data_IF_886765480841
#
_entry.id   IF_886765480841
#
_cell.length_a   1.000
_cell.length_b   1.000
_cell.length_c   1.000
_cell.angle_alpha   90.00
_cell.angle_beta   90.00
_cell.angle_gamma   90.00
#
_symmetry.space_group_name_H-M   'P 1'
#
loop_
_entity.id
_entity.type
_entity.pdbx_description
1 polymer ?
#
# COMPACT_ATOMS: atom_id res chain seq x y z
N UNK A 1 11.17 -12.55 -15.38
CA UNK A 1 12.74 -12.01 -14.92
C UNK A 1 12.07 -11.52 -16.37
N UNK A 2 12.60 -10.61 -16.62
CA UNK A 2 13.03 -9.48 -18.07
C UNK A 2 14.50 -9.52 -18.25
N UNK A 3 15.51 -10.19 -18.81
CA UNK A 3 16.79 -9.52 -19.04
C UNK A 3 17.65 -8.89 -20.85
N UNK A 4 18.28 -8.44 -21.04
CA UNK A 4 18.81 -7.76 -22.17
C UNK A 4 20.07 -7.12 -21.52
N UNK A 5 20.86 -6.57 -22.69
CA UNK A 5 22.24 -6.34 -22.45
C UNK A 5 21.97 -4.52 -22.34
N UNK A 6 21.00 -3.62 -22.36
CA UNK A 6 20.51 -2.62 -22.06
C UNK A 6 18.81 -2.99 -21.96
N UNK A 7 18.48 -1.85 -21.08
CA UNK A 7 17.11 -1.80 -21.06
C UNK A 7 16.64 -0.32 -20.71
N UNK A 8 15.47 0.09 -21.98
CA UNK A 8 15.08 1.32 -21.85
C UNK A 8 13.48 1.41 -21.44
N UNK A 9 12.77 2.58 -20.76
CA UNK A 9 11.61 2.53 -20.49
C UNK A 9 11.46 4.69 -21.10
N UNK A 10 11.12 4.85 -22.21
CA UNK A 10 10.96 5.95 -22.08
C UNK A 10 10.42 6.74 -21.93
N UNK A 11 10.12 7.92 -21.82
CA UNK A 11 9.04 9.18 -21.76
C UNK A 11 7.83 8.76 -21.96
N UNK A 12 6.86 8.55 -21.21
CA UNK A 12 5.17 8.81 -21.45
C UNK A 12 5.01 6.68 -21.64
N UNK A 13 6.11 5.53 -21.75
CA UNK A 13 5.91 4.88 -21.56
C UNK A 13 5.53 4.04 -20.20
N UNK A 14 4.75 3.26 -19.76
CA UNK A 14 4.09 2.76 -19.06
C UNK A 14 4.61 1.27 -19.23
N UNK A 15 5.46 0.63 -17.89
CA UNK A 15 5.57 -0.55 -17.97
C UNK A 15 4.26 -1.12 -16.96
N UNK A 16 3.22 -2.06 -16.69
CA UNK A 16 2.55 -2.35 -15.83
C UNK A 16 2.58 -4.49 -15.47
N UNK A 17 2.96 -4.42 -14.17
CA UNK A 17 3.54 -5.76 -14.22
C UNK A 17 2.39 -6.17 -13.34
N UNK A 18 1.96 -7.18 -12.98
CA UNK A 18 0.78 -8.10 -12.59
C UNK A 18 0.99 -9.85 -12.39
N UNK A 19 0.31 -10.37 -11.55
CA UNK A 19 0.40 -12.01 -11.14
C UNK A 19 1.12 -12.45 -10.21
N UNK A 20 1.55 -13.41 -9.54
CA UNK A 20 1.51 -14.07 -8.06
C UNK A 20 3.23 -14.29 -8.07
N UNK A 21 3.92 -13.52 -9.12
CA UNK A 21 5.40 -13.27 -9.15
C UNK A 21 5.82 -12.21 -9.03
N UNK A 22 6.98 -11.39 -8.08
CA UNK A 22 7.76 -10.91 -8.54
C UNK A 22 8.05 -10.46 -9.81
N UNK A 23 8.46 -9.01 -9.87
CA UNK A 23 9.26 -8.64 -11.28
C UNK A 23 10.57 -8.48 -11.22
N UNK A 24 11.35 -8.85 -11.73
CA UNK A 24 13.05 -9.25 -12.00
C UNK A 24 13.07 -8.01 -13.40
N UNK A 25 14.16 -7.34 -13.03
CA UNK A 25 14.53 -6.30 -14.34
C UNK A 25 16.17 -5.97 -14.40
N UNK A 26 16.72 -7.28 -15.42
CA UNK A 26 18.07 -7.43 -15.29
C UNK A 26 18.57 -6.60 -16.44
N UNK A 27 19.31 -6.32 -16.45
CA UNK A 27 20.08 -5.03 -17.22
C UNK A 27 21.93 -5.85 -17.20
N UNK A 28 22.60 -6.01 -18.04
CA UNK A 28 24.49 -6.11 -17.57
C UNK A 28 25.10 -5.09 -18.00
N UNK A 29 24.34 -3.53 -18.89
CA UNK A 29 24.65 -2.86 -18.70
C UNK A 29 23.90 -1.64 -18.13
N UNK A 30 23.23 -0.76 -18.99
CA UNK A 30 22.67 0.38 -18.84
C UNK A 30 21.37 -0.09 -18.68
N UNK A 31 20.35 0.89 -17.50
CA UNK A 31 19.20 0.38 -16.92
C UNK A 31 18.61 2.49 -17.26
N UNK A 32 17.66 2.71 -18.05
CA UNK A 32 17.49 3.91 -18.37
C UNK A 32 15.81 4.28 -18.36
N UNK A 33 15.29 4.76 -17.45
CA UNK A 33 14.12 5.09 -16.74
C UNK A 33 13.58 6.32 -17.06
N UNK A 34 13.11 6.70 -17.85
CA UNK A 34 12.64 7.95 -18.53
C UNK A 34 10.90 7.74 -18.52
N UNK A 35 10.15 6.78 -18.07
CA UNK A 35 9.06 6.48 -18.33
C UNK A 35 8.28 6.30 -16.78
N UNK A 36 7.29 5.54 -16.72
CA UNK A 36 6.97 4.42 -15.07
C UNK A 36 7.04 2.81 -15.43
N UNK A 37 7.34 2.83 -14.03
CA UNK A 37 7.36 1.25 -13.65
C UNK A 37 5.97 1.37 -12.44
N UNK A 38 4.86 0.51 -12.89
CA UNK A 38 3.92 0.28 -11.97
C UNK A 38 3.48 -1.26 -11.75
N UNK A 39 4.04 -1.25 -10.40
CA UNK A 39 3.77 -2.49 -10.10
C UNK A 39 2.70 -2.40 -8.31
N UNK A 40 2.16 -1.14 -8.85
CA UNK A 40 0.98 -0.70 -7.49
C UNK A 40 -0.03 -1.79 -7.31
N UNK A 41 -0.59 -2.14 -6.69
CA UNK A 41 -2.30 -2.74 -6.50
C UNK A 41 -2.99 -1.62 -6.53
N UNK A 42 -3.86 -1.84 -7.09
CA UNK A 42 -5.24 -0.20 -7.25
C UNK A 42 -6.61 -1.16 -8.03
N UNK A 43 -7.72 -0.54 -7.57
CA UNK A 43 -9.00 -0.79 -7.40
C UNK A 43 -9.73 -0.71 -9.08
N UNK A 44 -8.97 0.21 -10.12
CA UNK A 44 -9.48 0.91 -11.19
C UNK A 44 -8.94 0.03 -12.34
N UNK A 45 -8.47 -1.38 -12.57
CA UNK A 45 -7.37 -2.04 -13.32
C UNK A 45 -7.88 -3.04 -13.89
N UNK A 46 -7.79 -3.38 -14.99
CA UNK A 46 -8.10 -5.07 -15.47
C UNK A 46 -7.24 -5.83 -14.63
N UNK A 47 -6.01 -5.43 -13.55
CA UNK A 47 -5.39 -6.36 -12.74
C UNK A 47 -5.42 -5.43 -11.79
N UNK A 48 -5.60 -5.76 -10.43
CA UNK A 48 -6.27 -4.88 -9.68
C UNK A 48 -4.53 -5.09 -8.55
N UNK A 49 -3.81 -6.59 -8.74
CA UNK A 49 -2.91 -6.79 -7.66
C UNK A 49 -1.67 -6.59 -8.71
N UNK A 50 -0.65 -5.77 -8.09
CA UNK A 50 0.98 -5.80 -8.28
C UNK A 50 1.77 -7.35 -7.84
N UNK A 51 2.69 -7.24 -9.23
CA UNK A 51 3.53 -8.60 -9.13
C UNK A 51 3.81 -8.84 -7.50
N UNK A 52 3.71 -10.01 -7.34
CA UNK A 52 4.02 -10.75 -5.80
C UNK A 52 3.21 -10.05 -4.61
N UNK A 53 2.02 -9.60 -4.93
CA UNK A 53 1.40 -8.92 -3.73
C UNK A 53 0.98 -9.69 -3.20
N UNK A 54 0.03 -9.70 -2.04
CA UNK A 54 -0.43 -10.48 -0.67
C UNK A 54 0.04 -11.90 -0.91
N UNK A 55 1.42 -12.39 -0.57
CA UNK A 55 2.48 -13.19 -0.35
C UNK A 55 1.60 -14.40 0.74
N UNK A 56 1.39 -15.54 0.57
CA UNK A 56 0.84 -16.33 1.75
C UNK A 56 1.43 -16.40 2.81
N UNK A 57 2.72 -15.68 3.21
CA UNK A 57 3.63 -15.70 4.35
C UNK A 57 3.16 -13.95 5.27
N UNK A 58 2.19 -13.21 4.79
CA UNK A 58 1.98 -12.20 5.53
C UNK A 58 1.06 -12.70 6.54
N UNK A 59 1.30 -12.42 7.53
CA UNK A 59 0.63 -12.11 9.19
C UNK A 59 -0.98 -11.95 9.00
N UNK A 60 -1.52 -12.39 9.60
CA UNK A 60 -3.04 -11.98 10.16
C UNK A 60 -3.43 -11.59 11.08
N UNK A 61 -4.35 -9.99 10.90
CA UNK A 61 -4.24 -9.25 12.08
C UNK A 61 -5.56 -10.08 13.30
N UNK A 62 -5.83 -9.32 14.04
CA UNK A 62 -6.94 -9.64 14.71
C UNK A 62 -8.26 -9.17 13.95
N UNK A 63 -9.38 -9.70 13.70
CA UNK A 63 -10.26 -9.42 12.49
C UNK A 63 -11.01 -8.82 13.85
N UNK A 64 -11.99 -7.42 13.24
CA UNK A 64 -12.78 -6.46 13.59
C UNK A 64 -13.82 -7.49 14.49
N UNK A 65 -14.83 -6.48 15.59
CA UNK A 65 -16.13 -6.86 15.95
C UNK A 65 -16.91 -6.19 15.87
N UNK A 66 -18.18 -6.87 16.19
CA UNK A 66 -19.41 -6.11 15.83
C UNK A 66 -19.53 -5.10 13.96
N UNK A 67 -19.92 -4.07 14.50
CA UNK A 67 -19.65 -2.95 13.66
C UNK A 67 -18.37 -2.07 13.08
N UNK A 68 -17.57 -2.87 13.22
CA UNK A 68 -16.02 -2.47 13.11
C UNK A 68 -15.11 -2.48 12.26
N UNK A 69 -13.99 -1.34 11.74
CA UNK A 69 -13.39 -1.07 10.70
C UNK A 69 -12.03 -2.20 10.86
N UNK A 70 -11.85 -2.42 9.76
CA UNK A 70 -10.91 -3.46 9.36
C UNK A 70 -9.20 -3.22 9.63
N UNK A 71 -8.17 -3.73 10.05
CA UNK A 71 -6.57 -3.07 10.39
C UNK A 71 -6.14 -3.27 8.91
N UNK A 72 -5.66 -1.96 8.93
CA UNK A 72 -4.60 -2.13 7.13
C UNK A 72 -2.98 -2.72 7.56
N UNK A 73 -2.93 -3.50 5.97
CA UNK A 73 -1.83 -4.26 6.03
C UNK A 73 -0.38 -4.30 6.53
N UNK A 74 0.48 -4.90 7.25
CA UNK A 74 2.27 -4.23 7.61
C UNK A 74 2.80 -5.71 7.06
N UNK A 75 3.57 -4.08 6.23
CA UNK A 75 5.07 -5.03 6.00
C UNK A 75 6.14 -4.34 6.60
N UNK A 76 6.85 -3.40 6.27
CA UNK A 76 8.03 -2.57 6.52
C UNK A 76 7.34 -1.90 7.90
N UNK A 77 6.28 -1.09 7.79
CA UNK A 77 5.69 -0.40 8.20
C UNK A 77 3.94 -1.34 9.26
N UNK A 78 4.00 -0.68 10.00
CA UNK A 78 2.67 -1.40 11.12
C UNK A 78 1.56 -1.19 10.21
N UNK A 79 0.37 -1.76 9.68
CA UNK A 79 -0.55 -0.83 9.00
C UNK A 79 -1.63 -0.35 10.78
N UNK A 80 -2.22 0.23 10.51
CA UNK A 80 -3.17 1.25 11.42
C UNK A 80 -4.15 0.32 11.95
N UNK A 81 -4.70 0.47 12.95
CA UNK A 81 -5.66 -0.09 13.75
C UNK A 81 -7.35 0.39 13.13
N UNK A 82 -8.32 -0.46 12.39
CA UNK A 82 -9.50 -0.12 12.68
C UNK A 82 -10.24 0.52 13.29
N UNK A 83 -11.29 1.49 13.56
CA UNK A 83 -12.04 2.34 13.96
C UNK A 83 -13.26 1.38 14.87
N UNK A 84 -13.98 1.38 16.25
CA UNK A 84 -15.31 1.32 16.38
C UNK A 84 -16.18 2.26 15.56
N UNK A 85 -17.57 1.24 15.43
CA UNK A 85 -18.64 2.93 14.62
C UNK A 85 -18.62 3.41 15.73
N UNK A 86 -19.86 3.03 16.28
CA UNK A 86 -20.21 3.57 17.72
C UNK A 86 -19.78 2.95 19.11
N UNK A 87 -19.35 4.26 20.28
CA UNK A 87 -18.52 4.03 20.95
C UNK A 87 -18.83 2.62 22.35
N UNK A 88 -19.55 1.66 21.98
CA UNK A 88 -19.90 0.37 22.42
C UNK A 88 -20.05 -0.56 21.88
N UNK A 89 -20.19 -0.92 20.54
CA UNK A 89 -20.32 -2.19 19.79
C UNK A 89 -19.54 -3.15 19.18
N UNK A 90 -18.62 -2.87 19.20
CA UNK A 90 -17.36 -3.75 18.68
C UNK A 90 -15.93 -3.07 19.03
N UNK A 91 -15.04 -4.02 18.53
CA UNK A 91 -13.61 -3.51 18.16
C UNK A 91 -13.08 -4.05 17.03
N UNK A 92 -11.99 -2.61 17.18
CA UNK A 92 -11.81 -2.70 15.54
C UNK A 92 -10.55 -3.61 14.75
N UNK A 93 -10.49 -3.80 14.29
CA UNK A 93 -9.44 -4.69 13.47
C UNK A 93 -7.82 -4.42 13.90
N UNK A 94 -7.36 -5.42 14.42
CA UNK A 94 -5.53 -5.07 15.02
C UNK A 94 -4.77 -5.38 14.21
N UNK A 95 -3.81 -4.75 13.65
CA UNK A 95 -3.06 -4.87 12.67
C UNK A 95 -1.83 -6.08 13.19
N UNK A 96 -0.82 -6.69 12.60
CA UNK A 96 -0.31 -7.84 12.62
C UNK A 96 1.11 -6.61 13.17
N UNK A 97 2.24 -6.98 13.89
CA UNK A 97 3.60 -6.70 13.44
C UNK A 97 4.15 -6.60 12.59
N UNK A 98 5.07 -5.36 12.03
CA UNK A 98 5.98 -5.23 10.74
C UNK A 98 6.53 -6.60 10.84
N UNK A 99 7.56 -6.56 9.19
CA UNK A 99 8.78 -7.28 9.39
C UNK A 99 9.19 -6.66 9.60
N UNK A 100 10.20 -7.21 10.30
CA UNK A 100 12.08 -6.40 10.60
C UNK A 100 13.12 -7.73 10.90
N UNK A 101 14.21 -7.34 10.09
CA UNK A 101 14.60 -6.64 9.18
C UNK A 101 14.20 -6.86 7.58
N UNK A 102 14.95 -6.50 6.66
CA UNK A 102 14.70 -6.42 5.50
C UNK A 102 14.36 -7.32 4.97
N UNK A 103 13.26 -8.40 4.13
CA UNK A 103 13.70 -9.65 4.04
C UNK A 103 14.50 -10.02 2.86
N UNK A 104 14.91 -11.16 3.00
CA UNK A 104 16.23 -11.85 1.72
C UNK A 104 15.32 -12.07 0.88
N UNK A 105 13.91 -12.27 0.63
CA UNK A 105 13.39 -12.80 -0.41
C UNK A 105 12.40 -11.43 -1.07
N UNK A 106 12.51 -11.42 -2.05
CA UNK A 106 11.73 -10.67 -2.80
C UNK A 106 10.21 -10.61 -3.01
N UNK A 107 9.20 -10.45 -2.49
CA UNK A 107 8.09 -10.25 -2.33
C UNK A 107 7.23 -8.87 -2.04
N UNK A 108 5.86 -9.19 -2.76
CA UNK A 108 5.12 -8.13 -2.60
C UNK A 108 4.93 -7.38 -0.82
N UNK A 109 3.58 -6.65 -1.15
CA UNK A 109 3.29 -6.18 0.66
C UNK A 109 2.45 -6.95 1.16
N UNK A 110 1.39 -7.05 2.32
CA UNK A 110 0.81 -7.33 2.75
C UNK A 110 -0.89 -6.96 2.55
N UNK A 111 -1.91 -8.04 2.50
CA UNK A 111 -3.37 -7.19 2.46
C UNK A 111 -3.69 -6.91 3.68
N UNK A 112 -4.72 -5.36 3.16
CA UNK A 112 -5.57 -5.45 4.98
C UNK A 112 -6.62 -6.03 4.88
N UNK A 113 -6.95 -6.09 6.31
CA UNK A 113 -8.02 -6.60 7.08
C UNK A 113 -9.55 -6.28 6.51
N UNK A 114 -10.62 -7.27 6.06
CA UNK A 114 -12.06 -6.82 5.95
C UNK A 114 -12.72 -5.99 7.44
N UNK A 115 -13.61 -5.03 7.16
CA UNK A 115 -14.27 -4.65 8.22
C UNK A 115 -15.09 -5.80 8.69
N UNK A 116 -15.96 -5.72 9.60
CA UNK A 116 -17.31 -6.35 10.02
C UNK A 116 -18.58 -5.87 10.05
N UNK A 117 -19.49 -6.75 9.52
CA UNK A 117 -21.26 -6.01 9.99
C UNK A 117 -21.69 -7.07 11.01
N UNK A 118 -22.66 -6.71 11.62
CA UNK A 118 -23.78 -7.17 12.06
C UNK A 118 -25.35 -7.20 10.88
N UNK A 119 -24.69 -6.89 9.94
CA UNK A 119 -25.91 -7.32 8.71
C UNK A 119 -25.70 -7.74 7.80
N UNK A 120 -26.42 -7.96 6.69
CA UNK A 120 -26.85 -8.97 5.83
C UNK A 120 -25.75 -8.80 4.47
N UNK A 121 -25.60 -6.81 4.45
CA UNK A 121 -24.82 -6.93 3.23
C UNK A 121 -23.82 -6.80 3.13
N UNK A 122 -22.76 -7.64 3.92
CA UNK A 122 -21.33 -7.72 4.11
C UNK A 122 -20.86 -6.63 4.71
N UNK A 123 -19.39 -6.47 3.98
CA UNK A 123 -18.48 -5.86 4.94
C UNK A 123 -17.07 -5.22 4.13
N UNK A 124 -16.93 -3.82 4.21
CA UNK A 124 -15.64 -3.65 3.36
C UNK A 124 -14.14 -4.43 3.60
N UNK A 125 -14.00 -4.82 1.95
CA UNK A 125 -12.88 -5.21 1.97
C UNK A 125 -11.71 -5.13 2.38
N UNK A 126 -10.72 -5.15 2.77
CA UNK A 126 -9.50 -5.06 2.50
C UNK A 126 -8.69 -4.51 1.16
N UNK A 127 -7.74 -3.67 1.20
CA UNK A 127 -7.34 -3.53 0.11
C UNK A 127 -5.96 -4.34 0.33
N UNK A 128 -5.55 -4.89 -1.50
CA UNK A 128 -4.57 -5.66 -1.74
C UNK A 128 -3.17 -4.97 -1.22
N UNK A 129 -1.88 -5.68 -0.74
CA UNK A 129 -0.82 -5.03 -0.67
C UNK A 129 0.04 -4.48 -1.71
N UNK A 130 1.16 -3.88 -1.71
CA UNK A 130 2.12 -3.43 -2.99
C UNK A 130 2.63 -4.29 -3.96
N UNK A 131 2.86 -4.40 -5.11
CA UNK A 131 3.86 -5.51 -5.59
C UNK A 131 4.86 -5.31 -5.59
N UNK A 132 6.35 -5.88 -6.46
CA UNK A 132 7.65 -5.97 -5.60
C UNK A 132 8.50 -6.20 -6.97
N UNK A 133 9.60 -5.32 -7.24
CA UNK A 133 10.37 -4.94 -8.18
C UNK A 133 12.05 -5.34 -8.14
N UNK A 134 12.64 -5.77 -8.61
CA UNK A 134 13.99 -5.39 -8.38
C UNK A 134 14.68 -5.12 -9.99
N UNK A 135 15.61 -4.53 -10.06
CA UNK A 135 16.29 -3.11 -10.62
C UNK A 135 17.67 -4.34 -10.74
N UNK A 136 18.28 -4.68 -11.60
CA UNK A 136 19.81 -4.61 -11.03
C UNK A 136 20.32 -4.71 -12.61
N UNK A 137 21.15 -3.87 -12.16
CA UNK A 137 22.16 -3.30 -13.70
C UNK A 137 23.79 -2.68 -13.21
N UNK A 138 24.65 -2.58 -13.90
CA UNK A 138 25.88 -2.02 -14.22
C UNK A 138 25.36 -0.68 -13.44
N UNK A 139 25.11 0.37 -13.94
CA UNK A 139 24.15 1.86 -14.23
C UNK A 139 22.87 1.52 -14.04
N UNK A 140 22.34 2.56 -13.18
CA UNK A 140 20.83 2.66 -13.61
C UNK A 140 21.01 4.18 -13.32
N UNK A 141 20.11 4.70 -14.42
CA UNK A 141 19.78 6.30 -14.32
C UNK A 141 17.91 6.53 -14.49
N UNK A 142 17.63 7.00 -13.41
CA UNK A 142 15.88 7.16 -13.25
C UNK A 142 15.52 9.09 -13.39
N UNK A 143 14.76 9.14 -14.13
CA UNK A 143 14.34 10.47 -14.48
C UNK A 143 13.12 10.00 -14.95
N UNK A 144 12.06 9.25 -14.33
CA UNK A 144 10.98 8.71 -14.35
C UNK A 144 10.21 7.79 -13.05
N UNK A 145 9.07 7.24 -12.90
CA UNK A 145 8.90 6.81 -11.42
C UNK A 145 8.72 5.44 -11.63
N UNK A 146 8.46 4.90 -9.92
CA UNK A 146 8.71 3.24 -10.21
C UNK A 146 7.34 3.43 -8.16
N UNK A 147 6.53 2.96 -8.82
CA UNK A 147 5.03 3.02 -7.80
C UNK A 147 5.09 1.42 -7.50
N UNK A 148 5.23 0.66 -6.25
CA UNK A 148 4.84 -0.08 -5.42
C UNK A 148 3.99 -0.10 -4.72
N UNK A 149 3.26 0.81 -4.56
CA UNK A 149 1.97 1.49 -3.33
C UNK A 149 0.81 0.38 -2.83
N UNK A 150 0.39 0.38 -2.31
CA UNK A 150 -0.83 -0.96 -1.15
C UNK A 150 -2.14 -0.13 -2.31
N UNK A 151 -3.30 -0.69 -2.50
CA UNK A 151 -4.27 -0.65 -2.40
C UNK A 151 -5.30 0.17 -1.25
N UNK A 152 -6.18 1.14 -1.52
CA UNK A 152 -7.07 1.27 -0.67
C UNK A 152 -8.17 0.49 -0.39
N UNK A 153 -8.81 0.68 1.11
CA UNK A 153 -9.54 -0.24 1.39
C UNK A 153 -11.08 0.28 1.24
N UNK A 154 -11.65 -0.99 0.88
CA UNK A 154 -13.42 -0.40 0.13
C UNK A 154 -14.36 0.35 1.56
N UNK A 155 -14.90 0.96 1.41
CA UNK A 155 -15.90 1.23 2.05
C UNK A 155 -16.87 0.38 2.56
N UNK A 156 -17.56 0.77 3.55
CA UNK A 156 -17.98 -0.48 4.35
C UNK A 156 -19.73 -0.42 3.50
N UNK A 157 -20.39 -1.57 3.38
CA UNK A 157 -22.05 -1.44 2.69
C UNK A 157 -22.83 -0.87 3.89
N UNK A 158 -23.92 -0.36 3.21
CA UNK A 158 -25.16 1.03 3.77
C UNK A 158 -26.03 0.02 5.27
N UNK A 159 -25.55 -0.52 5.58
CA UNK A 159 -25.84 -1.62 6.91
C UNK A 159 -24.75 -1.48 8.19
N UNK A 160 -24.53 -0.85 8.51
CA UNK A 160 -23.62 -0.03 9.36
C UNK A 160 -22.18 -1.26 9.47
N UNK A 161 -22.04 -0.92 8.29
CA UNK A 161 -20.81 -2.34 7.91
C UNK A 161 -19.08 -1.49 8.24
N UNK A 162 -18.62 -2.05 8.99
CA UNK A 162 -16.87 -1.32 9.04
C UNK A 162 -16.60 -1.43 7.52
N UNK A 163 -15.56 -0.39 7.55
CA UNK A 163 -14.44 0.01 6.04
C UNK A 163 -13.57 -1.04 6.05
N UNK A 164 -12.92 -1.34 5.07
CA UNK A 164 -11.55 -2.37 5.25
C UNK A 164 -10.25 -1.76 5.03
N UNK A 165 -9.60 -1.87 5.40
CA UNK A 165 -7.95 -1.12 5.91
C UNK A 165 -7.83 -1.38 4.47
N UNK A 166 -6.63 -0.54 4.47
CA UNK A 166 -5.64 -0.21 3.57
C UNK A 166 -4.52 -1.28 3.39
N UNK A 167 -4.01 -1.61 1.98
CA UNK A 167 -2.81 -2.58 1.63
C UNK A 167 -1.77 -1.95 2.38
N UNK A 168 -0.72 -3.09 2.34
CA UNK A 168 0.77 -1.77 2.80
C UNK A 168 1.23 -1.76 1.34
N UNK A 169 2.27 -1.02 1.41
CA UNK A 169 3.23 -1.27 0.36
C UNK A 169 4.08 -2.23 0.10
N UNK A 170 4.65 -2.13 -1.17
CA UNK A 170 5.08 -3.56 -1.63
C UNK A 170 6.76 -3.66 -1.43
N UNK A 171 7.92 -3.58 -2.57
CA UNK A 171 9.39 -4.09 -2.35
C UNK A 171 9.84 -3.58 -4.03
N UNK A 172 11.05 -2.37 -3.03
CA UNK A 172 11.67 -2.42 -4.72
C UNK A 172 13.04 -2.56 -4.16
N UNK A 173 13.93 -3.02 -5.50
CA UNK A 173 15.16 -2.89 -4.83
C UNK A 173 15.75 -2.38 -6.51
N UNK A 174 17.05 -1.30 -5.90
CA UNK A 174 17.64 -1.29 -7.20
C UNK A 174 19.01 -1.43 -6.66
N UNK A 175 19.52 -2.08 -7.52
CA UNK A 175 21.12 -3.24 -7.15
C UNK A 175 22.24 -2.44 -8.39
N UNK A 176 22.92 -2.16 -7.73
CA UNK A 176 23.73 -0.87 -9.50
C UNK A 176 24.61 -0.09 -8.48
N UNK A 177 25.70 -0.62 -8.65
CA UNK A 177 27.15 0.06 -8.60
C UNK A 177 27.36 1.75 -8.80
N UNK A 178 26.09 1.91 -9.56
CA UNK A 178 26.29 3.47 -9.89
C UNK A 178 24.58 3.79 -9.95
N UNK A 179 24.08 4.66 -9.34
CA UNK A 179 22.95 5.27 -9.74
C UNK A 179 23.34 6.75 -10.01
N UNK A 180 22.32 7.24 -11.00
CA UNK A 180 22.24 8.41 -11.50
C UNK A 180 20.61 8.72 -11.51
N UNK A 181 20.01 9.84 -10.64
CA UNK A 181 18.26 10.50 -11.13
C UNK A 181 19.00 11.72 -11.31
N UNK A 182 17.52 12.64 -11.94
CA UNK A 182 17.10 13.40 -12.26
C UNK A 182 15.92 14.07 -11.66
N UNK A 183 15.59 15.31 -11.91
CA UNK A 183 14.59 15.62 -11.20
C UNK A 183 13.37 15.44 -11.39
N UNK A 184 12.75 14.48 -12.27
CA UNK A 184 11.92 13.51 -12.29
C UNK A 184 11.27 11.84 -11.82
N UNK A 185 12.89 11.81 -10.84
CA UNK A 185 13.01 10.52 -10.24
C UNK A 185 11.78 10.44 -9.05
N UNK A 186 10.87 9.53 -9.19
CA UNK A 186 9.72 8.95 -7.94
C UNK A 186 9.95 7.44 -7.61
N UNK A 187 10.33 7.23 -6.44
CA UNK A 187 10.36 6.16 -5.92
C UNK A 187 9.90 5.55 -4.74
N UNK A 188 8.28 4.80 -4.89
CA UNK A 188 7.84 5.04 -3.85
C UNK A 188 7.12 3.54 -3.55
N UNK A 189 6.81 2.87 -1.88
CA UNK A 189 6.20 1.81 -1.67
C UNK A 189 5.50 2.39 -0.59
N UNK A 190 4.36 3.00 -1.16
CA UNK A 190 3.39 3.72 0.50
C UNK A 190 2.21 2.80 0.71
N UNK A 191 1.93 2.72 2.01
CA UNK A 191 0.55 2.03 2.20
C UNK A 191 -0.90 2.55 1.35
N UNK A 192 -1.90 2.26 0.98
CA UNK A 192 -2.85 2.32 0.71
C UNK A 192 -4.50 3.39 1.97
N UNK A 193 -4.99 3.61 2.10
CA UNK A 193 -5.77 4.14 2.80
C UNK A 193 -7.14 3.36 3.69
N UNK A 194 -7.30 3.54 4.47
CA UNK A 194 -9.18 2.62 4.73
C UNK A 194 -10.16 3.23 4.68
N UNK A 195 -10.53 2.76 4.19
CA UNK A 195 -11.87 2.50 3.69
C UNK A 195 -12.91 3.46 4.93
N UNK A 196 -13.78 4.02 5.00
CA UNK A 196 -15.18 4.22 5.27
C UNK A 196 -15.74 3.78 5.76
N UNK A 197 -16.46 3.54 7.55
CA UNK A 197 -17.22 2.85 7.82
C UNK A 197 -18.61 2.85 7.11
N UNK A 198 -19.50 2.23 6.42
CA UNK A 198 -20.95 2.31 5.73
C UNK A 198 -21.96 3.32 7.19
N UNK A 199 -22.92 4.03 6.61
CA UNK A 199 -24.21 4.12 8.05
C UNK A 199 -25.38 3.48 7.37
N UNK A 200 -26.69 3.66 7.62
CA UNK A 200 -27.83 3.11 7.49
C UNK A 200 -28.29 3.44 6.41
N UNK A 201 -28.46 2.79 5.59
CA UNK A 201 -29.01 2.89 3.94
C UNK A 201 -27.39 3.24 2.77
N UNK A 202 -26.55 3.76 3.54
CA UNK A 202 -25.38 4.31 2.78
C UNK A 202 -24.43 4.20 2.99
N UNK A 203 -23.58 3.59 2.14
CA UNK A 203 -22.05 3.07 1.77
C UNK A 203 -21.10 4.25 1.85
N UNK A 204 -19.78 3.83 2.96
CA UNK A 204 -19.08 3.90 2.91
C UNK A 204 -18.35 4.54 1.75
N UNK A 205 -17.34 5.88 1.97
CA UNK A 205 -16.13 6.09 0.73
C UNK A 205 -14.84 5.00 0.96
N UNK A 206 -14.67 4.71 -0.21
CA UNK A 206 -13.26 4.06 0.17
C UNK A 206 -12.01 4.26 -0.04
N UNK A 207 -11.15 4.44 0.93
CA UNK A 207 -9.86 5.25 1.03
C UNK A 207 -8.59 5.44 -0.14
N UNK A 208 -7.85 6.12 -0.24
CA UNK A 208 -7.56 6.78 -1.18
C UNK A 208 -6.44 5.50 -1.82
N UNK A 209 -5.52 5.58 -3.01
CA UNK A 209 -4.19 4.75 -3.33
C UNK A 209 -3.23 6.27 -3.33
N UNK A 210 -1.76 5.72 -2.69
CA UNK A 210 -0.61 6.78 -2.53
C UNK A 210 -0.51 7.39 -4.35
N UNK A 211 0.20 8.48 -4.76
CA UNK A 211 -0.01 9.07 -6.21
C UNK A 211 1.91 9.85 -6.45
N UNK A 212 2.29 9.23 -5.23
CA UNK A 212 3.70 10.02 -5.03
C UNK A 212 4.39 9.85 -3.83
N UNK A 213 5.89 10.38 -3.80
CA UNK A 213 6.52 9.74 -2.56
C UNK A 213 6.04 10.38 -1.69
N UNK A 214 5.71 12.01 -1.65
CA UNK A 214 5.05 12.69 -0.63
C UNK A 214 3.25 12.82 -0.95
N UNK A 215 3.07 11.69 -1.04
CA UNK A 215 1.22 12.26 -0.94
C UNK A 215 1.10 10.54 -0.93
N UNK A 216 0.96 10.58 0.58
CA UNK A 216 0.14 9.94 0.86
C UNK A 216 -1.28 9.81 0.64
N UNK A 217 -1.70 7.67 0.77
CA UNK A 217 -3.10 7.42 0.33
C UNK A 217 -4.24 8.14 1.62
N UNK A 218 -4.72 9.23 1.28
CA UNK A 218 -5.63 9.96 2.38
C UNK A 218 -6.75 9.07 2.60
N UNK A 219 -6.76 9.30 3.96
CA UNK A 219 -8.57 8.66 4.53
C UNK A 219 -9.63 9.20 3.80
N UNK A 220 -10.53 8.42 3.53
CA UNK A 220 -11.72 8.60 2.88
C UNK A 220 -12.84 9.58 3.92
N UNK A 221 -12.72 10.86 3.76
CA UNK A 221 -13.22 11.87 4.47
C UNK A 221 -14.86 12.18 3.32
N UNK A 222 -16.00 11.08 3.67
CA UNK A 222 -17.33 11.55 3.44
C UNK A 222 -18.23 11.90 4.18
N UNK A 223 -19.11 12.21 3.96
CA UNK A 223 -20.72 12.71 4.10
C UNK A 223 -21.48 11.76 4.80
N UNK A 224 -20.92 10.63 5.24
CA UNK A 224 -21.88 9.62 5.40
C UNK A 224 -21.36 9.60 6.96
N UNK A 225 -22.28 9.01 7.54
CA UNK A 225 -22.54 8.86 9.11
C UNK A 225 -21.94 7.64 9.53
N UNK A 226 -20.78 6.69 9.13
CA UNK A 226 -19.73 6.11 9.36
C UNK A 226 -18.58 6.81 9.31
N UNK A 227 -17.97 6.14 10.58
CA UNK A 227 -16.64 6.53 11.02
C UNK A 227 -15.36 6.82 9.53
N UNK A 228 -14.74 8.09 9.70
CA UNK A 228 -13.58 7.83 8.82
C UNK A 228 -12.17 6.76 8.61
N UNK A 229 -11.85 5.98 7.63
CA UNK A 229 -10.91 5.13 7.56
C UNK A 229 -9.59 6.48 8.06
N UNK A 230 -8.13 5.29 8.40
CA UNK A 230 -7.16 5.81 8.52
C UNK A 230 -6.30 6.06 6.75
N UNK A 231 -5.19 7.52 7.34
CA UNK A 231 -4.33 7.30 5.81
C UNK A 231 -3.16 6.30 5.65
N UNK A 232 -2.93 6.27 4.72
CA UNK A 232 -1.93 5.40 4.39
C UNK A 232 -0.39 5.56 4.92
N UNK A 233 0.68 4.81 4.75
CA UNK A 233 2.32 5.61 5.24
C UNK A 233 2.69 6.48 4.01
N UNK A 234 3.38 7.38 4.75
CA UNK A 234 3.96 8.25 3.81
C UNK A 234 5.32 8.84 4.22
N UNK A 235 6.48 9.06 2.94
CA UNK A 235 8.01 9.54 3.67
C UNK A 235 8.46 8.74 4.89
N UNK A 236 8.45 9.54 5.67
CA UNK A 236 9.26 8.58 6.72
C UNK A 236 8.71 8.21 7.78
N UNK A 237 7.35 8.30 7.85
CA UNK A 237 6.09 7.40 8.31
C UNK A 237 5.85 6.34 8.10
N UNK A 238 6.62 5.45 8.36
CA UNK A 238 6.24 3.97 8.16
C UNK A 238 5.11 3.46 8.81
N UNK A 239 4.51 3.86 9.48
CA UNK A 239 2.87 3.66 9.97
C UNK A 239 1.86 4.11 9.27
N UNK A 240 0.76 2.96 8.83
CA UNK A 240 -0.25 3.44 8.83
C UNK A 240 -1.06 4.08 9.66
N UNK A 241 -2.07 4.85 9.54
CA UNK A 241 -2.83 5.85 10.40
C UNK A 241 -4.22 5.06 10.54
N UNK A 242 -4.13 5.22 12.04
CA UNK A 242 -5.84 4.56 12.57
C UNK A 242 -7.22 4.79 11.88
N UNK A 243 -8.21 4.25 11.83
CA UNK A 243 -9.01 4.51 11.56
C UNK A 243 -9.82 5.70 12.72
N UNK A 244 -10.72 6.45 12.30
CA UNK A 244 -11.22 7.41 13.52
C UNK A 244 -12.76 6.64 14.05
N UNK A 245 -12.55 7.23 15.27
CA UNK A 245 -14.30 6.78 16.05
C UNK A 245 -14.90 7.46 15.70
N UNK A 246 -15.63 8.34 14.98
CA UNK A 246 -16.26 9.54 14.61
C UNK A 246 -17.61 9.10 14.01
N UNK A 247 -17.91 7.75 13.85
CA UNK A 247 -19.16 7.43 13.08
C UNK A 247 -20.45 8.34 13.74
N UNK A 248 -20.87 9.17 13.64
CA UNK A 248 -22.16 10.13 13.56
C UNK A 248 -23.48 8.86 13.51
N UNK A 249 -24.34 9.35 14.42
CA UNK A 249 -25.34 8.33 14.01
C UNK A 249 -25.39 6.86 14.16
N UNK A 250 -24.96 6.06 14.69
CA UNK A 250 -24.87 4.80 14.67
C UNK A 250 -24.18 4.02 13.84
N UNK A 251 -23.23 4.68 12.89
CA UNK A 251 -22.55 4.24 11.83
C UNK A 251 -21.53 2.91 11.86
N UNK A 252 -20.99 2.12 10.53
CA UNK A 252 -19.90 1.61 11.35
C UNK A 252 -18.87 2.24 11.43
N UNK A 253 -17.53 1.44 11.94
CA UNK A 253 -16.37 1.70 11.89
C UNK A 253 -15.13 2.15 10.44
N UNK A 254 -14.23 3.00 10.72
CA UNK A 254 -13.79 3.11 9.38
C UNK A 254 -12.07 1.78 9.57
N UNK A 255 -11.71 1.52 8.38
CA UNK A 255 -10.43 0.75 8.37
C UNK A 255 -9.19 1.54 8.65
N UNK A 256 -8.58 0.81 9.11
CA UNK A 256 -6.95 1.75 9.03
C UNK A 256 -6.22 1.57 7.67
N UNK A 257 -5.52 2.63 7.46
CA UNK A 257 -4.74 2.53 6.69
C UNK A 257 -3.04 1.53 6.72
N UNK A 258 -2.67 1.14 5.39
CA UNK A 258 -1.57 0.47 5.29
C UNK A 258 -0.30 0.85 5.63
N UNK A 259 0.79 0.22 6.10
CA UNK A 259 1.72 0.47 6.60
C UNK A 259 2.73 0.66 5.54
N UNK A 260 3.79 1.39 5.60
CA UNK A 260 5.25 1.56 4.58
C UNK A 260 5.28 -0.15 4.21
N UNK A 261 5.88 0.07 2.53
CA UNK A 261 6.69 -0.88 1.97
C UNK A 261 7.92 -0.79 2.34
N UNK A 262 9.01 -1.68 1.46
CA UNK A 262 10.47 -1.74 1.76
C UNK A 262 11.41 -0.88 0.21
N UNK A 263 11.94 -0.17 0.38
CA UNK A 263 12.62 0.18 -0.45
C UNK A 263 14.22 0.61 -0.44
N UNK A 264 15.01 -0.09 -1.29
CA UNK A 264 16.76 -0.31 -1.16
C UNK A 264 16.72 0.19 -2.67
N UNK A 265 17.67 1.46 -2.51
CA UNK A 265 18.36 2.45 -3.54
C UNK A 265 19.41 2.98 -2.87
N UNK A 266 20.19 2.85 -3.39
CA UNK A 266 21.68 3.33 -2.85
C UNK A 266 22.01 4.86 -3.12
N UNK A 267 22.22 5.98 -2.19
CA UNK A 267 22.65 6.69 -2.14
C UNK A 267 21.30 7.82 -2.44
N UNK A 268 19.89 7.77 -2.78
CA UNK A 268 18.90 8.21 -2.63
C UNK A 268 18.06 8.44 -1.77
N UNK A 269 17.99 9.24 -0.64
CA UNK A 269 17.40 9.63 0.79
C UNK A 269 16.51 10.57 0.76
N UNK A 270 16.46 11.63 -0.43
CA UNK A 270 15.41 12.72 -0.56
C UNK A 270 13.89 12.28 -0.34
N UNK A 271 13.10 12.53 0.96
CA UNK A 271 11.83 12.12 0.75
C UNK A 271 10.91 13.12 -0.08
N UNK A 272 11.05 13.70 -0.84
CA UNK A 272 10.20 13.96 -2.52
C UNK A 272 10.61 13.18 -3.31
N UNK A 273 11.77 12.56 -3.48
CA UNK A 273 12.30 11.05 -4.00
C UNK A 273 11.32 10.44 -3.94
N UNK A 274 11.89 9.10 -2.62
CA UNK A 274 12.28 8.30 -1.88
C UNK A 274 11.01 7.89 -1.32
N UNK A 275 10.48 7.71 -1.12
CA UNK A 275 9.45 6.72 -0.24
C UNK A 275 8.86 5.39 0.36
N UNK A 276 9.13 4.77 1.35
CA UNK A 276 9.72 5.24 2.52
C UNK A 276 11.28 5.33 2.37
N UNK A 277 11.69 6.09 3.66
CA UNK A 277 13.15 6.34 3.32
C UNK A 277 14.01 4.45 2.81
N UNK A 278 14.67 5.08 2.08
CA UNK A 278 15.76 4.04 1.61
C UNK A 278 16.54 3.22 2.62
N UNK A 279 17.10 1.60 2.88
CA UNK A 279 17.70 0.85 3.77
C UNK A 279 18.43 0.34 2.91
N UNK A 280 19.60 0.88 3.24
CA UNK A 280 21.11 0.78 2.37
C UNK A 280 20.88 -0.68 2.92
N UNK A 281 20.98 -2.15 2.25
CA UNK A 281 21.00 -3.40 2.32
C UNK A 281 23.43 -3.49 2.31
N UNK A 282 23.73 -3.95 2.92
CA UNK A 282 25.25 -4.80 2.70
C UNK A 282 25.16 -4.80 1.28
N UNK A 283 26.31 -5.24 0.65
CA UNK A 283 26.38 -5.58 -0.37
C UNK A 283 26.20 -7.21 -0.93
N UNK A 284 25.87 -7.55 -2.08
CA UNK A 284 25.84 -8.85 -2.28
C UNK A 284 26.57 -9.73 -2.51
#
# INVERSE_FOLDING_TARGET
>A
MVAGNGFTINNAQKLAAHGSKPLILLSTTMFDLSGDIDVSSSRNGIQTKGPGADPAECAMGAPPVGSSGGYGGSFHGKGGVGSEGNTSDGVGGTAPEPLAPFPSTLRGGCPGGGGNTIGALGEGSGGSGGGAVAIIATQVHINGRINASGEGGRGGPGSKSGGGGGGSGGMIVIDSSMIQHDSRAAIWANGGGGGQGGGTGMGGSSGNESTGPSVGALASTGTAIGANGGGGSVGAVLMGGTGISDAGSGGGGGGGGGGAGFVHVQGITDLLIVSPTSIDLPPL
#
